data_IF_333351358511
#
_entry.id   IF_333351358511
#
_cell.length_a   1.000
_cell.length_b   1.000
_cell.length_c   1.000
_cell.angle_alpha   90.00
_cell.angle_beta   90.00
_cell.angle_gamma   90.00
#
_symmetry.space_group_name_H-M   'P 1'
#
loop_
_entity.id
_entity.type
_entity.pdbx_description
1 polymer ?
#
# COMPACT_ATOMS: atom_id res chain seq x y z
N UNK A 1 -31.17 -1.87 -15.80
CA UNK A 1 -32.62 -2.00 -16.12
C UNK A 1 -32.29 -3.27 -16.31
N UNK A 2 -31.39 -4.32 -17.10
CA UNK A 2 -31.57 -5.77 -17.19
C UNK A 2 -31.91 -6.56 -16.19
N UNK A 3 -31.40 -5.95 -15.18
CA UNK A 3 -30.84 -6.24 -13.89
C UNK A 3 -32.18 -5.86 -12.48
N UNK A 4 -33.04 -6.00 -12.98
CA UNK A 4 -34.35 -4.79 -12.46
C UNK A 4 -34.47 -5.95 -11.11
N UNK A 5 -35.59 -5.59 -10.51
CA UNK A 5 -36.20 -6.17 -9.31
C UNK A 5 -36.06 -7.40 -8.69
N UNK A 6 -36.51 -7.85 -9.74
CA UNK A 6 -36.93 -9.45 -10.27
C UNK A 6 -35.29 -10.39 -9.59
N UNK A 7 -34.22 -9.69 -10.55
CA UNK A 7 -32.88 -10.70 -10.42
C UNK A 7 -31.78 -9.96 -9.42
N UNK A 8 -32.53 -9.30 -8.38
CA UNK A 8 -31.18 -9.24 -7.39
C UNK A 8 -30.31 -9.94 -6.85
N UNK A 9 -30.95 -11.36 -6.80
CA UNK A 9 -30.02 -12.66 -7.17
C UNK A 9 -28.16 -12.24 -7.78
N UNK A 10 -29.13 -12.52 -8.98
CA UNK A 10 -27.89 -12.02 -10.41
C UNK A 10 -26.90 -10.59 -10.47
N UNK A 11 -27.70 -10.09 -9.92
CA UNK A 11 -27.03 -8.73 -9.78
C UNK A 11 -26.16 -8.72 -8.69
N UNK A 12 -26.43 -9.45 -7.72
CA UNK A 12 -25.29 -9.79 -6.64
C UNK A 12 -24.29 -10.14 -6.82
N UNK A 13 -24.55 -11.12 -7.42
CA UNK A 13 -23.67 -12.41 -8.28
C UNK A 13 -22.59 -12.02 -9.28
N UNK A 14 -23.46 -11.36 -10.13
CA UNK A 14 -22.34 -10.52 -11.20
C UNK A 14 -21.53 -9.30 -10.33
N UNK A 15 -21.93 -8.39 -9.77
CA UNK A 15 -21.01 -7.55 -8.79
C UNK A 15 -20.42 -7.79 -8.07
N UNK A 16 -20.48 -9.52 -7.43
CA UNK A 16 -19.54 -9.84 -6.74
C UNK A 16 -18.27 -10.29 -7.69
N UNK A 17 -18.83 -10.72 -8.86
CA UNK A 17 -17.63 -11.37 -9.72
C UNK A 17 -16.51 -10.19 -10.45
N UNK A 18 -17.46 -9.03 -10.75
CA UNK A 18 -16.65 -8.17 -11.24
C UNK A 18 -15.92 -7.67 -10.35
N UNK A 19 -15.91 -7.28 -8.78
CA UNK A 19 -15.35 -6.61 -7.76
C UNK A 19 -14.05 -7.58 -7.32
N UNK A 20 -14.08 -9.27 -7.83
CA UNK A 20 -13.58 -9.93 -7.39
C UNK A 20 -12.25 -9.75 -8.97
N UNK A 21 -12.27 -9.28 -9.89
CA UNK A 21 -11.90 -9.50 -11.32
C UNK A 21 -10.84 -8.10 -11.18
N UNK A 22 -11.83 -6.65 -10.47
CA UNK A 22 -11.07 -5.54 -10.30
C UNK A 22 -9.53 -5.91 -9.04
N UNK A 23 -10.21 -6.54 -7.74
CA UNK A 23 -9.52 -6.94 -7.00
C UNK A 23 -7.96 -7.73 -7.18
N UNK A 24 -8.65 -8.44 -8.38
CA UNK A 24 -7.32 -9.68 -8.95
C UNK A 24 -6.67 -8.68 -9.60
N UNK A 25 -6.57 -8.34 -10.86
CA UNK A 25 -6.37 -7.29 -11.45
C UNK A 25 -5.42 -6.34 -10.75
N UNK A 26 -5.74 -5.44 -10.24
CA UNK A 26 -5.36 -4.60 -9.47
C UNK A 26 -3.99 -5.04 -8.79
N UNK A 27 -4.51 -6.26 -7.93
CA UNK A 27 -3.26 -6.98 -7.04
C UNK A 27 -1.49 -7.20 -8.45
N UNK A 28 -2.16 -7.48 -9.40
CA UNK A 28 -1.07 -7.69 -10.97
C UNK A 28 0.19 -6.15 -10.46
N UNK A 29 -0.58 -4.35 -10.33
CA UNK A 29 0.34 -3.92 -10.21
C UNK A 29 1.60 -3.48 -9.61
N UNK A 30 1.06 -4.07 -8.49
CA UNK A 30 2.62 -4.02 -7.56
C UNK A 30 3.74 -4.36 -7.76
N UNK A 31 3.68 -5.83 -8.29
CA UNK A 31 5.11 -6.92 -8.49
C UNK A 31 5.66 -6.58 -9.55
N UNK A 32 5.24 -6.14 -10.49
CA UNK A 32 6.20 -5.49 -11.61
C UNK A 32 6.58 -3.92 -10.82
N UNK A 33 6.07 -3.29 -10.76
CA UNK A 33 6.52 -1.82 -10.21
C UNK A 33 7.99 -2.14 -9.18
N UNK A 34 7.75 -2.90 -8.32
CA UNK A 34 8.48 -3.74 -7.71
C UNK A 34 10.17 -4.15 -8.28
N UNK A 35 9.94 -5.04 -9.36
CA UNK A 35 11.16 -5.34 -10.19
C UNK A 35 11.69 -4.24 -11.13
N UNK A 36 10.64 -3.42 -11.60
CA UNK A 36 11.55 -2.14 -12.50
C UNK A 36 12.08 -1.84 -11.28
N UNK A 37 11.89 -0.99 -9.90
CA UNK A 37 12.61 -0.47 -8.78
C UNK A 37 13.82 -0.92 -8.62
N UNK A 38 13.96 -2.35 -8.20
CA UNK A 38 15.52 -3.62 -8.27
C UNK A 38 16.07 -3.04 -8.90
N UNK A 39 15.96 -2.97 -10.52
CA UNK A 39 16.36 -2.87 -12.22
C UNK A 39 16.92 -1.32 -11.72
N UNK A 40 16.36 -0.64 -11.57
CA UNK A 40 16.72 0.83 -11.84
C UNK A 40 17.29 1.50 -10.82
N UNK A 41 17.21 1.54 -9.60
CA UNK A 41 17.31 2.04 -8.41
C UNK A 41 18.66 1.03 -7.53
N UNK A 42 19.62 1.44 -6.70
CA UNK A 42 20.21 0.69 -5.65
C UNK A 42 19.61 0.93 -4.88
N UNK A 43 20.02 0.26 -3.95
CA UNK A 43 19.37 -0.32 -2.31
C UNK A 43 19.44 1.04 -1.30
N UNK A 44 20.56 1.75 -2.02
CA UNK A 44 20.57 2.84 -1.23
C UNK A 44 19.90 3.65 -1.43
N UNK A 45 19.31 3.84 -2.64
CA UNK A 45 18.23 4.99 -3.06
C UNK A 45 17.45 4.43 -2.94
N UNK A 46 16.96 3.32 -3.44
CA UNK A 46 15.58 2.33 -3.79
C UNK A 46 14.34 2.92 -2.34
N UNK A 47 14.99 3.11 -1.59
CA UNK A 47 13.64 3.53 -0.16
C UNK A 47 13.00 4.96 -0.66
N UNK A 48 13.84 6.12 -1.27
CA UNK A 48 13.42 7.40 -1.85
C UNK A 48 12.80 7.41 -2.79
N UNK A 49 13.09 6.43 -3.98
CA UNK A 49 12.31 6.55 -5.03
C UNK A 49 11.30 5.86 -4.91
N UNK A 50 10.75 4.38 -4.51
CA UNK A 50 9.79 3.92 -3.93
C UNK A 50 8.62 4.57 -3.06
N UNK A 51 9.32 5.99 -2.07
CA UNK A 51 8.48 6.58 -1.41
C UNK A 51 7.38 8.07 -2.87
N UNK A 52 8.59 8.29 -3.49
CA UNK A 52 7.69 8.81 -4.77
C UNK A 52 7.06 8.29 -5.31
N UNK A 53 7.35 7.24 -5.86
CA UNK A 53 6.43 6.12 -6.17
C UNK A 53 5.37 5.76 -5.52
N UNK A 54 5.16 5.78 -4.79
CA UNK A 54 3.95 5.28 -3.99
C UNK A 54 3.08 6.41 -3.53
N UNK A 55 4.11 7.74 -3.63
CA UNK A 55 2.74 8.70 -3.28
C UNK A 55 1.53 8.83 -4.92
N UNK A 56 2.15 8.51 -5.56
CA UNK A 56 0.94 8.29 -6.92
C UNK A 56 -0.44 7.24 -6.78
N UNK A 57 -0.36 6.48 -5.51
CA UNK A 57 -1.49 6.23 -5.06
C UNK A 57 -2.37 6.77 -4.08
N UNK A 58 -1.72 8.50 -3.50
CA UNK A 58 -2.73 9.10 -2.58
C UNK A 58 -3.27 10.00 -3.75
N UNK A 59 -2.24 10.63 -4.42
CA UNK A 59 -2.85 11.40 -5.28
C UNK A 59 -3.42 10.47 -6.25
N UNK A 60 -3.67 9.73 -6.71
CA UNK A 60 -4.61 8.72 -7.74
C UNK A 60 -6.27 8.68 -6.86
N UNK A 61 -5.95 8.13 -5.61
CA UNK A 61 -7.41 8.44 -4.85
C UNK A 61 -7.60 9.95 -4.43
N UNK A 62 -6.74 10.82 -4.43
CA UNK A 62 -7.27 12.25 -4.47
C UNK A 62 -8.36 12.47 -5.53
N UNK A 63 -7.43 12.31 -6.58
CA UNK A 63 -8.43 12.69 -8.24
C UNK A 63 -9.07 11.43 -8.48
N UNK A 64 -9.53 10.16 -8.25
CA UNK A 64 -10.84 9.31 -8.54
C UNK A 64 -11.96 10.23 -8.42
N UNK A 65 -12.37 10.85 -7.10
CA UNK A 65 -13.94 11.83 -7.03
C UNK A 65 -14.02 12.49 -8.21
N UNK A 66 -13.19 13.57 -8.23
CA UNK A 66 -13.22 14.77 -9.05
C UNK A 66 -13.55 14.04 -10.45
N UNK A 67 -13.22 13.28 -10.91
CA UNK A 67 -12.61 12.49 -12.27
C UNK A 67 -14.22 11.62 -12.05
N UNK A 68 -14.63 11.53 -11.26
CA UNK A 68 -16.06 10.59 -11.22
C UNK A 68 -16.83 11.69 -11.70
N UNK A 69 -16.92 12.51 -10.90
CA UNK A 69 -18.08 14.07 -11.31
C UNK A 69 -17.55 14.96 -12.76
N UNK A 70 -16.90 15.18 -13.25
CA UNK A 70 -16.44 15.72 -14.50
C UNK A 70 -17.11 14.67 -15.46
N UNK A 71 -16.82 13.57 -14.95
CA UNK A 71 -16.99 12.18 -16.12
C UNK A 71 -18.15 11.88 -16.07
N UNK A 72 -18.98 12.28 -14.95
CA UNK A 72 -20.75 11.95 -15.16
C UNK A 72 -21.24 13.61 -16.06
N UNK A 73 -20.57 14.78 -15.58
CA UNK A 73 -21.55 15.76 -16.29
C UNK A 73 -21.05 16.10 -17.79
N UNK A 74 -20.03 15.83 -18.26
CA UNK A 74 -19.45 15.95 -19.12
C UNK A 74 -19.42 14.73 -20.40
N UNK A 75 -18.79 13.12 -19.97
CA UNK A 75 -19.14 11.94 -20.12
C UNK A 75 -20.76 11.70 -20.55
N UNK A 76 -21.17 11.52 -19.58
CA UNK A 76 -22.49 11.68 -19.56
C UNK A 76 -23.78 12.67 -20.45
N UNK A 77 -22.88 13.82 -20.74
CA UNK A 77 -24.29 14.61 -21.67
C UNK A 77 -23.75 14.20 -22.97
N UNK A 78 -22.43 14.19 -23.13
CA UNK A 78 -22.21 14.30 -24.47
C UNK A 78 -22.88 13.32 -25.48
N UNK A 79 -22.84 11.91 -24.51
CA UNK A 79 -23.24 10.86 -25.36
C UNK A 79 -25.13 10.54 -25.39
N UNK A 80 -25.47 11.12 -24.21
CA UNK A 80 -26.72 10.78 -24.06
C UNK A 80 -27.06 11.95 -23.76
N UNK A 81 -27.52 13.02 -23.65
CA UNK A 81 -28.41 14.01 -23.23
C UNK A 81 -28.72 14.06 -21.59
N UNK A 82 -28.70 15.56 -21.55
CA UNK A 82 -28.84 16.10 -19.88
C UNK A 82 -29.49 15.21 -18.99
N UNK A 83 -30.58 14.15 -19.04
CA UNK A 83 -31.32 14.17 -18.62
C UNK A 83 -31.83 12.53 -17.76
N UNK A 84 -30.76 11.97 -17.18
CA UNK A 84 -30.60 10.60 -16.91
C UNK A 84 -30.28 10.00 -15.66
N UNK A 85 -30.24 9.73 -14.54
CA UNK A 85 -29.27 9.27 -13.16
C UNK A 85 -28.58 7.79 -14.36
N UNK A 86 -29.21 7.35 -15.39
CA UNK A 86 -28.57 6.05 -15.82
C UNK A 86 -26.90 6.57 -16.43
N UNK A 87 -26.96 7.31 -16.61
CA UNK A 87 -26.00 8.53 -17.73
C UNK A 87 -24.90 9.40 -16.64
N UNK A 88 -25.02 9.42 -15.83
CA UNK A 88 -24.32 10.44 -14.33
C UNK A 88 -23.63 8.62 -14.56
N UNK A 89 -24.42 7.59 -14.04
CA UNK A 89 -23.41 6.45 -13.43
C UNK A 89 -22.65 6.22 -14.45
N UNK A 90 -22.65 5.79 -15.47
CA UNK A 90 -21.85 5.79 -16.91
C UNK A 90 -21.05 6.20 -16.94
N UNK A 91 -20.99 7.43 -16.82
CA UNK A 91 -20.41 9.02 -16.91
C UNK A 91 -18.85 8.31 -15.82
N UNK A 92 -19.47 8.16 -14.41
CA UNK A 92 -18.93 8.18 -13.51
C UNK A 92 -17.68 6.84 -13.55
N UNK A 93 -18.02 6.50 -14.04
CA UNK A 93 -17.25 4.87 -14.38
C UNK A 93 -16.43 5.03 -15.56
N UNK A 94 -16.75 5.31 -16.91
CA UNK A 94 -16.21 5.51 -18.05
C UNK A 94 -15.02 6.27 -18.19
N UNK A 95 -15.35 7.67 -17.69
CA UNK A 95 -14.16 8.53 -17.61
C UNK A 95 -12.80 8.05 -17.03
N UNK A 96 -13.12 7.75 -15.84
CA UNK A 96 -12.05 7.01 -15.18
C UNK A 96 -11.46 6.15 -16.01
N UNK A 97 -12.08 4.93 -16.44
CA UNK A 97 -11.46 3.97 -16.97
C UNK A 97 -11.14 4.51 -18.25
N UNK A 98 -11.40 5.55 -18.90
CA UNK A 98 -10.82 5.98 -20.49
C UNK A 98 -9.50 6.37 -20.05
N UNK A 99 -9.21 6.90 -18.92
CA UNK A 99 -7.83 7.47 -18.60
C UNK A 99 -7.12 6.75 -17.98
N UNK A 100 -7.63 5.42 -17.29
CA UNK A 100 -6.32 4.40 -17.03
C UNK A 100 -5.97 3.66 -18.65
N UNK A 101 -6.95 3.64 -19.26
CA UNK A 101 -6.76 2.49 -20.29
C UNK A 101 -5.38 3.64 -21.33
N UNK A 102 -5.97 4.57 -21.34
CA UNK A 102 -4.80 6.00 -21.74
C UNK A 102 -3.04 6.00 -21.18
N UNK A 103 -3.35 6.12 -19.83
CA UNK A 103 -1.93 5.62 -19.03
C UNK A 103 -1.82 4.39 -19.50
N UNK A 104 -2.23 3.34 -19.63
CA UNK A 104 -1.95 2.22 -19.27
C UNK A 104 -1.24 1.81 -20.66
N UNK A 105 -2.03 2.39 -22.05
CA UNK A 105 -0.80 2.54 -23.28
C UNK A 105 0.50 3.54 -22.79
N UNK A 106 0.33 4.20 -22.70
CA UNK A 106 1.36 5.39 -22.25
C UNK A 106 2.78 4.46 -21.25
N UNK A 107 2.31 3.81 -20.23
CA UNK A 107 3.04 3.14 -19.36
C UNK A 107 3.56 2.08 -20.44
N UNK A 108 3.24 1.17 -21.16
CA UNK A 108 3.26 0.34 -22.03
C UNK A 108 4.32 0.65 -23.07
N UNK A 109 4.56 1.80 -23.35
CA UNK A 109 5.32 2.38 -24.69
C UNK A 109 6.49 2.90 -23.41
N UNK A 110 6.04 3.81 -22.71
CA UNK A 110 7.22 4.75 -22.15
C UNK A 110 8.28 3.68 -21.08
N UNK A 111 7.53 2.88 -20.35
CA UNK A 111 8.00 2.02 -19.44
C UNK A 111 8.88 0.78 -19.66
N UNK A 112 10.35 0.65 -19.21
CA UNK A 112 11.45 -0.55 -19.72
C UNK A 112 11.83 -1.12 -18.52
N UNK A 113 11.13 -1.93 -18.65
CA UNK A 113 12.07 -3.12 -17.56
C UNK A 113 13.27 -3.08 -16.55
N UNK A 114 13.93 -3.10 -17.54
CA UNK A 114 15.53 -3.39 -16.84
C UNK A 114 16.32 -2.04 -17.83
N UNK A 115 17.66 -1.17 -17.41
CA UNK A 115 18.37 -0.49 -18.42
C UNK A 115 19.34 -0.76 -19.18
N UNK A 116 19.31 -2.41 -19.10
CA UNK A 116 19.74 -3.27 -20.10
C UNK A 116 18.96 -3.52 -21.30
N UNK A 117 17.76 -3.65 -21.30
CA UNK A 117 16.32 -3.21 -22.56
C UNK A 117 16.93 -2.32 -22.95
N UNK A 118 17.27 -0.96 -22.38
CA UNK A 118 17.70 0.50 -22.84
C UNK A 118 19.63 0.41 -23.78
N UNK A 119 20.01 -0.76 -23.77
CA UNK A 119 21.25 -0.55 -24.02
C UNK A 119 22.49 0.16 -22.76
N UNK A 120 21.98 0.42 -21.35
CA UNK A 120 22.64 0.83 -20.45
C UNK A 120 23.39 -0.10 -19.83
N UNK A 121 24.36 -0.02 -18.94
CA UNK A 121 24.54 -1.40 -18.00
C UNK A 121 23.65 -1.12 -16.61
N UNK A 122 24.00 -2.28 -16.07
CA UNK A 122 23.39 -2.76 -15.32
C UNK A 122 23.24 -1.36 -13.47
N UNK A 123 22.61 -0.93 -12.70
CA UNK A 123 22.62 -0.64 -12.08
C UNK A 123 24.05 -0.67 -10.89
N UNK A 124 24.45 -1.72 -10.85
CA UNK A 124 25.36 -2.23 -9.63
C UNK A 124 26.66 -1.99 -10.47
N UNK A 125 26.82 -2.29 -12.12
CA UNK A 125 27.97 -1.91 -12.55
C UNK A 125 28.23 -0.60 -12.56
N UNK A 126 27.20 0.93 -13.32
CA UNK A 126 27.20 1.90 -13.41
C UNK A 126 27.48 2.59 -11.53
N UNK A 127 26.86 2.66 -10.50
CA UNK A 127 27.09 2.55 -9.34
C UNK A 127 28.42 2.09 -8.28
N UNK A 128 29.88 1.49 -9.43
CA UNK A 128 30.48 0.93 -8.67
C UNK A 128 30.84 -0.08 -8.00
N UNK A 129 29.37 -0.73 -7.44
CA UNK A 129 29.23 -1.39 -6.39
C UNK A 129 28.75 -2.28 -6.76
N UNK A 130 29.72 -3.30 -7.50
CA UNK A 130 29.71 -4.72 -8.61
C UNK A 130 29.31 -5.41 -7.19
N UNK A 131 28.25 -5.71 -6.64
CA UNK A 131 28.14 -6.58 -5.16
C UNK A 131 28.55 -8.13 -5.89
N UNK A 132 29.80 -8.11 -4.55
CA UNK A 132 30.86 -9.21 -4.82
C UNK A 132 29.61 -10.54 -4.63
N UNK A 133 28.51 -10.62 -4.13
CA UNK A 133 27.47 -11.31 -4.20
C UNK A 133 26.33 -11.73 -5.61
N UNK A 134 26.48 -10.48 -6.21
CA UNK A 134 25.49 -11.20 -7.57
C UNK A 134 26.62 -11.78 -8.85
N UNK A 135 26.02 -12.87 -9.02
CA UNK A 135 26.83 -14.10 -9.52
C UNK A 135 26.07 -13.98 -11.26
N UNK A 136 26.48 -14.36 -12.23
CA UNK A 136 25.79 -14.24 -13.37
C UNK A 136 24.55 -15.17 -13.37
N UNK A 137 24.62 -16.37 -12.22
CA UNK A 137 23.91 -16.81 -11.86
C UNK A 137 22.50 -16.20 -11.69
N UNK A 138 21.85 -15.00 -10.71
CA UNK A 138 21.39 -14.29 -10.38
C UNK A 138 20.23 -13.85 -11.43
N UNK A 139 20.95 -13.53 -13.13
CA UNK A 139 20.22 -13.26 -14.04
C UNK A 139 19.75 -14.60 -15.19
N UNK A 140 19.73 -15.57 -14.77
CA UNK A 140 19.59 -17.30 -15.04
C UNK A 140 17.66 -16.74 -14.73
N UNK A 141 17.31 -16.97 -15.83
CA UNK A 141 15.48 -17.48 -15.59
C UNK A 141 15.53 -18.55 -14.79
N UNK A 142 14.56 -18.36 -13.48
CA UNK A 142 14.29 -19.47 -13.17
C UNK A 142 13.32 -19.66 -13.16
N UNK A 143 12.49 -21.09 -13.12
CA UNK A 143 11.29 -21.56 -13.67
C UNK A 143 10.35 -20.62 -12.47
N UNK A 144 9.06 -21.03 -12.82
CA UNK A 144 8.45 -20.24 -11.95
C UNK A 144 7.85 -21.16 -10.50
N UNK A 145 8.02 -22.27 -10.29
CA UNK A 145 8.50 -23.37 -8.91
C UNK A 145 9.60 -22.92 -8.46
N UNK A 146 10.42 -22.82 -8.76
CA UNK A 146 11.71 -22.19 -8.03
C UNK A 146 11.74 -21.21 -7.71
N UNK A 147 11.01 -20.09 -7.89
CA UNK A 147 10.73 -18.43 -7.68
C UNK A 147 9.95 -19.06 -6.61
N UNK A 148 8.79 -19.80 -6.53
CA UNK A 148 7.94 -19.79 -5.68
C UNK A 148 8.82 -20.48 -4.28
N UNK A 149 9.10 -21.67 -4.42
CA UNK A 149 9.87 -22.26 -3.52
C UNK A 149 11.07 -21.45 -3.00
N UNK A 150 11.81 -20.54 -3.55
CA UNK A 150 12.43 -19.57 -3.10
C UNK A 150 11.94 -18.49 -2.19
N UNK A 151 11.17 -18.35 -2.54
CA UNK A 151 10.44 -16.94 -1.96
C UNK A 151 9.44 -18.01 -0.64
N UNK A 152 8.94 -18.76 -0.73
CA UNK A 152 8.01 -19.61 0.38
C UNK A 152 9.14 -20.01 1.45
N UNK A 153 10.28 -20.53 0.93
CA UNK A 153 11.22 -21.69 1.79
C UNK A 153 12.02 -19.97 2.86
N UNK A 154 12.00 -18.80 2.73
CA UNK A 154 12.54 -17.92 2.94
C UNK A 154 11.73 -17.77 4.21
N UNK A 155 12.01 -17.66 5.82
CA UNK A 155 12.02 -17.30 6.88
C UNK A 155 11.62 -15.87 6.87
N UNK A 156 12.65 -14.79 6.32
CA UNK A 156 12.47 -13.68 6.69
C UNK A 156 11.52 -12.74 5.70
N UNK A 157 10.55 -13.19 4.85
CA UNK A 157 9.91 -13.25 3.99
C UNK A 157 8.65 -12.91 4.44
N UNK A 158 8.54 -14.22 5.53
CA UNK A 158 6.92 -14.63 5.87
C UNK A 158 7.14 -13.43 7.43
N UNK A 159 8.51 -13.13 7.85
CA UNK A 159 8.10 -12.16 8.95
C UNK A 159 8.08 -10.34 8.68
N UNK A 160 8.33 -10.66 7.19
CA UNK A 160 7.99 -9.02 6.56
C UNK A 160 6.55 -9.07 6.31
N UNK A 161 6.43 -10.26 5.57
CA UNK A 161 4.84 -10.39 5.37
C UNK A 161 3.60 -10.48 6.30
N UNK A 162 3.90 -10.76 7.44
CA UNK A 162 3.44 -10.62 9.02
C UNK A 162 3.31 -9.69 9.47
N UNK A 163 4.65 -8.95 9.19
CA UNK A 163 4.81 -7.36 9.27
C UNK A 163 3.64 -6.43 8.81
N UNK A 164 3.82 -7.07 7.81
CA UNK A 164 3.08 -6.43 6.66
C UNK A 164 1.39 -6.18 6.97
N UNK A 165 1.08 -7.51 6.86
CA UNK A 165 -0.47 -8.08 7.43
C UNK A 165 -0.86 -6.80 8.30
N UNK A 166 0.13 -6.79 9.64
CA UNK A 166 -0.32 -5.92 11.27
C UNK A 166 -0.07 -4.64 10.74
N UNK A 167 0.73 -4.09 9.90
CA UNK A 167 0.68 -2.58 9.58
C UNK A 167 -0.69 -2.06 8.72
N UNK A 168 -1.14 -3.11 7.77
CA UNK A 168 -2.24 -2.84 7.15
C UNK A 168 -3.47 -3.10 8.06
N UNK A 169 -3.52 -4.00 9.24
CA UNK A 169 -4.33 -3.69 9.95
C UNK A 169 -4.76 -2.27 10.18
N UNK A 170 -3.67 -1.60 10.97
CA UNK A 170 -3.88 -0.70 11.61
C UNK A 170 -3.89 0.90 10.73
N UNK A 171 -3.31 0.52 9.34
CA UNK A 171 -3.61 1.71 8.73
C UNK A 171 -5.29 1.35 8.48
N UNK A 172 -5.70 0.55 7.93
CA UNK A 172 -6.73 0.30 7.61
C UNK A 172 -7.99 0.54 8.30
N UNK A 173 -7.89 0.04 9.51
CA UNK A 173 -8.42 -0.04 11.01
C UNK A 173 -8.78 1.07 11.61
N UNK A 174 -7.30 2.39 11.22
CA UNK A 174 -7.73 3.81 11.48
C UNK A 174 -8.44 4.51 10.45
N UNK A 175 -7.99 4.27 9.36
CA UNK A 175 -8.77 5.20 7.95
C UNK A 175 -10.32 4.65 7.89
N UNK A 176 -10.75 3.37 7.58
CA UNK A 176 -11.69 3.09 7.47
C UNK A 176 -12.62 3.44 8.14
N UNK A 177 -12.40 3.03 9.93
CA UNK A 177 -13.72 3.37 10.59
C UNK A 177 -13.70 4.61 11.35
N UNK A 178 -12.31 5.31 10.92
CA UNK A 178 -12.49 7.00 11.77
C UNK A 178 -13.83 7.47 11.00
N UNK A 179 -14.83 7.63 9.91
CA UNK A 179 -16.43 8.29 9.63
C UNK A 179 -16.73 7.82 10.23
N UNK A 180 -17.20 6.24 10.15
CA UNK A 180 -17.76 5.34 11.40
C UNK A 180 -18.09 5.69 12.84
N UNK A 181 -16.81 5.94 13.06
CA UNK A 181 -16.16 6.32 14.68
C UNK A 181 -16.44 8.03 15.18
N UNK A 182 -16.74 8.88 13.97
CA UNK A 182 -16.62 10.52 13.93
C UNK A 182 -18.09 10.70 14.08
N UNK A 183 -18.84 9.79 13.12
CA UNK A 183 -20.53 9.82 12.95
C UNK A 183 -21.04 9.42 14.40
N UNK A 184 -20.46 8.19 14.80
CA UNK A 184 -21.28 7.74 16.31
C UNK A 184 -20.79 9.17 17.61
N UNK A 185 -19.79 9.67 17.01
CA UNK A 185 -19.78 11.13 18.19
C UNK A 185 -20.56 12.29 17.75
N UNK A 186 -21.03 12.01 16.40
CA UNK A 186 -22.21 13.50 16.34
C UNK A 186 -21.58 14.27 15.32
N UNK A 187 -20.47 13.77 14.77
CA UNK A 187 -19.57 14.48 13.70
C UNK A 187 -20.25 14.73 12.56
N UNK A 188 -20.29 15.53 11.38
CA UNK A 188 -21.35 15.61 10.59
C UNK A 188 -20.24 15.10 9.33
N UNK A 189 -20.81 14.63 8.40
CA UNK A 189 -20.08 13.38 7.58
C UNK A 189 -19.36 14.67 6.70
N UNK A 190 -19.82 15.61 6.17
CA UNK A 190 -19.02 16.36 6.29
C UNK A 190 -17.71 16.48 6.43
N UNK A 191 -17.32 16.80 7.80
CA UNK A 191 -16.21 16.83 8.49
C UNK A 191 -15.59 15.55 8.89
N UNK A 192 -16.16 14.62 8.95
CA UNK A 192 -15.41 13.06 8.64
C UNK A 192 -14.62 12.64 7.61
N UNK A 193 -15.16 13.41 6.16
CA UNK A 193 -14.67 13.27 4.97
C UNK A 193 -13.27 14.08 5.11
N UNK A 194 -13.35 15.22 5.65
CA UNK A 194 -12.64 16.36 5.59
C UNK A 194 -11.21 15.70 6.33
N UNK A 195 -11.10 14.86 7.73
CA UNK A 195 -10.63 14.03 8.85
C UNK A 195 -9.71 13.12 7.59
N UNK A 196 -10.91 12.59 6.43
CA UNK A 196 -10.52 11.26 6.12
C UNK A 196 -8.99 11.79 4.61
N UNK A 197 -9.80 13.31 4.30
CA UNK A 197 -9.08 13.66 3.43
C UNK A 197 -7.30 14.17 3.83
N UNK A 198 -7.73 14.78 5.39
CA UNK A 198 -6.35 15.13 5.46
C UNK A 198 -5.12 14.15 6.01
N UNK A 199 -5.46 12.96 6.51
CA UNK A 199 -5.07 11.91 6.89
C UNK A 199 -4.26 11.58 5.54
N UNK A 200 -4.99 11.12 4.63
CA UNK A 200 -4.81 10.85 2.85
C UNK A 200 -2.99 11.50 2.72
N UNK A 201 -3.62 13.22 3.12
CA UNK A 201 -2.86 14.48 2.49
C UNK A 201 -1.75 14.18 3.23
N UNK A 202 -1.51 14.10 4.45
CA UNK A 202 -0.44 13.81 5.61
C UNK A 202 0.50 12.66 4.88
N UNK A 203 -0.42 11.95 4.48
CA UNK A 203 0.59 10.07 4.24
C UNK A 203 1.42 10.80 2.87
N UNK A 204 1.59 11.54 1.80
CA UNK A 204 2.44 12.05 1.00
C UNK A 204 3.70 12.92 1.72
N UNK A 205 3.65 13.52 2.54
CA UNK A 205 5.13 14.24 2.97
C UNK A 205 5.42 12.65 4.16
N UNK A 206 5.11 12.35 4.89
CA UNK A 206 5.24 11.55 5.75
C UNK A 206 5.96 10.24 5.26
N UNK A 207 5.21 9.43 4.08
CA UNK A 207 5.89 8.70 3.12
C UNK A 207 7.35 8.98 2.16
N UNK A 208 7.47 10.43 1.65
CA UNK A 208 8.41 10.85 1.26
C UNK A 208 10.15 10.86 2.14
N UNK A 209 9.66 11.41 3.91
CA UNK A 209 10.43 11.70 5.06
C UNK A 209 10.73 10.08 5.26
N UNK A 210 10.26 9.48 5.51
CA UNK A 210 10.71 7.90 5.99
C UNK A 210 11.31 7.28 5.05
N UNK A 211 11.43 7.50 3.63
CA UNK A 211 12.00 6.64 2.38
C UNK A 211 13.20 7.71 2.54
N UNK A 212 13.15 8.84 2.30
CA UNK A 212 14.52 9.92 2.54
C UNK A 212 15.78 9.43 3.92
N UNK A 213 15.01 9.19 4.95
CA UNK A 213 15.33 8.88 6.74
C UNK A 213 15.82 7.30 6.78
N UNK A 214 15.35 6.43 5.65
CA UNK A 214 15.86 4.95 5.47
C UNK A 214 17.14 4.93 4.62
N UNK A 215 17.05 6.05 3.69
CA UNK A 215 17.98 5.76 2.67
C UNK A 215 19.62 6.54 3.32
N UNK A 216 19.18 7.75 4.10
CA UNK A 216 20.31 8.74 4.45
C UNK A 216 20.99 9.05 5.77
N UNK A 217 19.51 7.99 6.48
CA UNK A 217 20.17 8.42 8.26
C UNK A 217 20.61 6.83 8.42
N UNK A 218 19.61 6.25 8.04
CA UNK A 218 19.74 4.42 8.47
C UNK A 218 20.27 3.92 7.25
N UNK A 219 20.70 4.12 6.11
CA UNK A 219 21.86 3.76 5.51
C UNK A 219 21.14 2.54 4.53
N UNK A 220 19.96 2.85 4.00
CA UNK A 220 19.75 1.84 3.48
C UNK A 220 18.39 0.31 4.28
N UNK A 221 18.90 0.77 5.53
CA UNK A 221 18.34 -0.70 6.63
C UNK A 221 16.36 -0.03 6.55
N UNK A 222 15.58 -0.54 6.62
CA UNK A 222 14.56 -0.80 6.60
C UNK A 222 13.61 -1.25 7.85
N UNK A 223 13.87 -1.76 8.19
CA UNK A 223 13.74 -2.60 9.34
C UNK A 223 13.41 -1.29 10.87
N UNK A 224 14.78 -0.72 11.44
CA UNK A 224 14.61 0.36 12.02
C UNK A 224 13.83 1.88 11.62
N UNK A 225 13.95 1.97 10.77
CA UNK A 225 12.76 3.31 10.91
C UNK A 225 11.42 2.51 11.06
N UNK A 226 11.42 1.79 9.96
CA UNK A 226 10.04 0.64 10.13
C UNK A 226 9.41 0.35 11.61
N UNK A 227 10.30 0.31 12.47
CA UNK A 227 9.99 0.15 14.29
C UNK A 227 10.13 1.59 14.87
N UNK A 228 10.41 2.11 14.55
CA UNK A 228 10.20 4.18 15.26
C UNK A 228 9.04 4.27 14.95
N UNK A 229 8.88 4.20 13.39
CA UNK A 229 7.50 4.66 12.94
C UNK A 229 6.15 4.07 13.48
N UNK A 230 6.00 2.56 13.37
CA UNK A 230 5.58 1.84 13.69
C UNK A 230 5.26 2.21 15.62
N UNK A 231 6.10 2.02 16.53
CA UNK A 231 5.71 2.47 17.69
C UNK A 231 5.51 4.04 18.04
N UNK A 232 5.98 5.24 17.50
CA UNK A 232 4.94 6.33 16.78
C UNK A 232 3.84 6.13 17.16
N UNK A 233 3.02 5.28 16.01
CA UNK A 233 1.87 5.22 15.54
C UNK A 233 0.92 4.57 16.90
N UNK A 234 1.51 3.68 17.04
CA UNK A 234 1.28 3.31 18.84
C UNK A 234 0.60 4.68 19.61
N UNK A 235 1.73 5.58 19.83
CA UNK A 235 1.15 6.49 20.68
C UNK A 235 0.68 6.89 20.12
N UNK A 236 0.12 7.93 19.04
CA UNK A 236 -0.38 8.57 18.29
C UNK A 236 -2.03 7.51 18.24
N UNK A 237 -2.16 6.49 18.28
CA UNK A 237 -3.37 5.18 18.85
C UNK A 237 -3.92 5.73 20.38
N UNK A 238 -3.15 5.71 21.28
CA UNK A 238 -2.98 5.91 22.51
C UNK A 238 -3.97 7.38 22.99
N UNK A 239 -3.04 8.09 22.11
CA UNK A 239 -3.52 9.42 22.29
C UNK A 239 -4.64 9.73 21.48
N UNK A 240 -5.21 9.06 20.56
CA UNK A 240 -6.35 9.46 19.88
C UNK A 240 -7.54 8.62 21.03
N UNK A 241 -7.10 7.34 21.27
CA UNK A 241 -8.04 6.67 22.54
C UNK A 241 -8.57 7.32 23.74
N UNK A 242 -7.45 7.79 24.42
CA UNK A 242 -7.42 8.48 25.84
C UNK A 242 -8.52 9.91 25.62
N UNK A 243 -8.17 10.14 24.40
CA UNK A 243 -8.92 11.54 23.66
C UNK A 243 -9.90 11.80 22.29
N UNK A 244 -10.52 10.56 22.84
CA UNK A 244 -11.51 9.97 21.97
C UNK A 244 -12.89 10.91 21.69
N UNK A 245 -13.24 11.99 22.64
CA UNK A 245 -14.21 12.53 22.55
C UNK A 245 -14.22 14.31 22.44
N UNK A 246 -12.53 14.12 22.07
CA UNK A 246 -11.91 15.88 21.84
C UNK A 246 -11.99 15.36 19.98
N UNK A 247 -13.23 16.22 19.43
CA UNK A 247 -12.75 16.14 18.24
C UNK A 247 -11.65 16.53 17.31
N UNK A 248 -11.33 18.11 18.26
CA UNK A 248 -9.66 18.48 17.44
C UNK A 248 -8.84 17.97 18.08
N UNK A 249 -8.47 16.96 18.79
CA UNK A 249 -7.21 16.14 19.18
C UNK A 249 -7.50 14.75 18.00
N UNK A 250 -8.37 13.92 17.82
CA UNK A 250 -9.09 12.99 17.09
C UNK A 250 -8.23 13.13 15.62
N UNK A 251 -8.52 14.40 14.84
CA UNK A 251 -8.09 15.22 14.12
C UNK A 251 -6.65 15.13 13.72
N UNK A 252 -5.74 15.58 14.75
CA UNK A 252 -4.22 15.68 14.93
C UNK A 252 -3.94 14.80 14.95
N UNK A 253 -4.76 13.58 15.60
CA UNK A 253 -4.17 11.86 15.86
C UNK A 253 -4.51 11.54 14.27
N UNK A 254 -5.45 11.53 13.89
CA UNK A 254 -5.60 11.36 11.88
C UNK A 254 -4.49 11.39 11.22
N UNK A 255 -4.29 12.88 11.65
CA UNK A 255 -3.32 13.50 10.44
C UNK A 255 -1.97 12.97 11.16
N UNK A 256 -1.67 12.79 12.21
CA UNK A 256 -0.05 12.10 13.01
C UNK A 256 -0.41 10.75 12.54
N UNK A 257 -0.96 10.17 12.37
CA UNK A 257 -1.30 8.13 12.22
C UNK A 257 -0.89 8.42 10.57
N UNK A 258 -1.32 9.21 9.64
CA UNK A 258 -1.44 9.14 8.29
C UNK A 258 -0.12 10.05 8.29
N UNK A 259 0.65 10.36 8.36
CA UNK A 259 2.15 10.67 8.43
C UNK A 259 3.11 9.95 9.03
N UNK A 260 2.80 8.91 9.29
CA UNK A 260 3.66 7.77 10.09
C UNK A 260 3.13 6.75 9.94
N UNK A 261 2.09 6.27 9.16
CA UNK A 261 1.92 4.72 8.55
C UNK A 261 2.07 4.24 7.31
N UNK A 262 2.21 5.19 6.36
CA UNK A 262 2.55 5.12 4.83
C UNK A 262 3.94 4.79 4.83
N UNK A 263 4.80 5.27 5.49
CA UNK A 263 6.04 5.16 5.40
C UNK A 263 7.00 3.45 6.14
N UNK A 264 6.15 3.17 6.94
CA UNK A 264 6.17 1.37 7.23
C UNK A 264 5.60 0.72 6.45
N UNK A 265 4.03 1.03 5.20
CA UNK A 265 3.63 0.08 4.60
C UNK A 265 4.42 0.12 3.69
N UNK A 266 5.23 1.44 2.95
CA UNK A 266 5.75 1.42 1.75
C UNK A 266 7.55 0.42 2.37
N UNK A 267 8.01 1.19 3.62
CA UNK A 267 9.57 0.50 3.75
C UNK A 267 9.30 -1.33 3.51
N UNK A 268 8.66 -1.72 4.33
CA UNK A 268 8.48 -3.27 4.69
C UNK A 268 8.14 -3.88 3.23
N UNK A 269 7.72 -3.31 2.03
CA UNK A 269 7.82 -3.75 0.68
C UNK A 269 8.67 -3.32 -0.12
N UNK A 270 9.62 -2.89 -0.05
CA UNK A 270 10.92 -2.19 -0.14
C UNK A 270 11.98 -3.51 0.62
N UNK A 271 11.74 -3.53 1.88
CA UNK A 271 12.89 -4.86 2.41
C UNK A 271 12.38 -5.98 1.86
N UNK A 272 11.43 -6.07 1.60
CA UNK A 272 11.10 -7.39 0.92
C UNK A 272 12.23 -7.68 -0.76
N UNK A 273 11.68 -6.70 -1.12
CA UNK A 273 12.63 -6.84 -2.55
C UNK A 273 14.21 -6.68 -2.53
N UNK A 274 14.54 -6.03 -1.13
CA UNK A 274 15.84 -6.10 -0.81
C UNK A 274 16.41 -7.36 -0.42
N UNK A 275 16.07 -8.01 0.11
CA UNK A 275 15.76 -9.59 0.76
C UNK A 275 16.10 -10.77 -0.28
N UNK A 276 15.49 -10.66 -1.15
CA UNK A 276 14.54 -11.48 -2.14
C UNK A 276 16.01 -11.44 -3.17
N UNK A 277 15.98 -12.54 -4.04
CA UNK A 277 17.19 -12.53 -5.37
C UNK A 277 15.67 -11.34 -6.76
N UNK A 278 16.55 -10.70 -7.09
CA UNK A 278 15.82 -10.07 -8.54
C UNK A 278 14.68 -10.67 -9.68
N UNK A 279 15.47 -12.19 -9.46
CA UNK A 279 14.61 -12.78 -10.32
C UNK A 279 13.52 -13.23 -9.70
N UNK A 280 13.20 -13.22 -7.97
CA UNK A 280 12.23 -13.68 -7.50
C UNK A 280 11.18 -12.04 -6.99
N UNK A 281 12.27 -11.48 -6.73
CA UNK A 281 11.21 -9.88 -6.24
C UNK A 281 10.13 -9.58 -6.49
N UNK A 282 9.42 -9.64 -7.66
CA UNK A 282 7.67 -9.96 -8.28
C UNK A 282 7.28 -11.10 -7.49
N UNK A 283 7.31 -12.04 -6.92
CA UNK A 283 7.01 -12.63 -6.33
C UNK A 283 7.08 -12.50 -4.36
N UNK A 284 8.02 -12.18 -4.26
CA UNK A 284 8.25 -11.52 -2.44
C UNK A 284 7.36 -10.64 -2.60
N UNK A 285 6.78 -9.70 -3.26
CA UNK A 285 6.37 -8.15 -3.51
C UNK A 285 4.90 -8.84 -3.16
N UNK A 286 4.77 -9.68 -4.36
CA UNK A 286 3.02 -10.13 -4.24
C UNK A 286 2.39 -11.00 -2.75
N UNK A 287 3.73 -12.34 -2.25
CA UNK A 287 3.38 -12.28 -1.04
C UNK A 287 3.31 -11.27 0.11
N UNK A 288 3.95 -10.10 0.00
CA UNK A 288 3.84 -9.20 1.33
C UNK A 288 2.43 -8.59 0.57
N UNK A 289 2.12 -8.32 -0.64
CA UNK A 289 1.10 -7.57 -1.10
C UNK A 289 -0.42 -7.91 -0.12
N UNK A 290 -0.38 -10.05 -0.83
CA UNK A 290 -1.27 -10.99 -0.48
C UNK A 290 -1.33 -10.95 0.83
N UNK A 291 -0.57 -10.62 2.05
CA UNK A 291 -0.47 -10.96 3.32
C UNK A 291 -1.15 -9.53 3.66
N UNK A 292 -0.96 -8.34 2.98
CA UNK A 292 -1.23 -7.06 3.78
C UNK A 292 -3.01 -6.71 3.15
N UNK A 293 -3.29 -7.59 1.58
CA UNK A 293 -4.53 -6.94 1.41
C UNK A 293 -5.93 -8.11 1.96
N UNK A 294 -5.34 -9.59 2.03
CA UNK A 294 -6.08 -10.42 2.57
C UNK A 294 -5.67 -10.61 4.02
N UNK A 295 -4.27 -10.66 4.79
CA UNK A 295 -4.92 -11.41 6.49
C UNK A 295 -5.17 -9.56 6.82
N UNK A 296 -4.30 -8.64 6.08
CA UNK A 296 -4.55 -7.41 7.11
C UNK A 296 -5.43 -6.71 6.79
N UNK A 297 -6.08 -6.29 5.75
CA UNK A 297 -7.14 -5.56 5.53
C UNK A 297 -7.94 -6.20 5.57
N UNK A 298 -8.27 -7.15 4.46
CA UNK A 298 -10.27 -7.96 4.35
C UNK A 298 -10.32 -8.53 5.78
N UNK A 299 -9.38 -9.51 6.18
CA UNK A 299 -9.57 -10.64 7.44
C UNK A 299 -9.70 -9.50 8.88
N UNK A 300 -8.74 -8.81 9.25
CA UNK A 300 -8.62 -8.13 10.42
C UNK A 300 -8.98 -6.54 10.40
N UNK A 301 -8.50 -6.11 9.55
CA UNK A 301 -9.62 -4.29 9.55
C UNK A 301 -10.43 -4.65 9.59
N UNK A 302 -10.98 -5.42 8.50
CA UNK A 302 -12.79 -5.35 8.11
C UNK A 302 -13.15 -5.96 8.83
N UNK A 303 -12.82 -7.32 9.36
CA UNK A 303 -13.76 -8.60 9.47
C UNK A 303 -13.72 -8.35 11.15
N UNK A 304 -12.63 -8.73 11.54
CA UNK A 304 -12.52 -8.48 12.77
C UNK A 304 -12.75 -7.35 13.60
N UNK A 305 -12.19 -6.24 13.26
CA UNK A 305 -12.35 -5.19 14.01
C UNK A 305 -13.94 -5.00 13.71
N UNK A 306 -14.22 -4.69 12.55
CA UNK A 306 -15.97 -4.74 12.52
C UNK A 306 -16.82 -5.67 13.56
N UNK A 307 -16.66 -6.51 13.80
CA UNK A 307 -16.95 -8.07 14.82
C UNK A 307 -16.73 -7.21 16.54
N UNK A 308 -15.69 -6.77 16.75
CA UNK A 308 -15.07 -6.64 17.92
C UNK A 308 -15.66 -5.23 18.29
N UNK A 309 -15.81 -4.39 17.67
CA UNK A 309 -16.61 -2.56 17.68
C UNK A 309 -17.87 -2.81 17.40
N UNK A 310 -18.17 -3.89 17.03
CA UNK A 310 -20.41 -4.13 17.46
C UNK A 310 -20.21 -4.76 18.43
N UNK A 311 -19.38 -5.72 18.89
CA UNK A 311 -20.13 -6.91 19.98
C UNK A 311 -18.97 -6.66 21.46
N UNK A 312 -18.28 -5.80 20.95
CA UNK A 312 -17.08 -5.27 22.57
C UNK A 312 -16.79 -3.52 22.65
N UNK A 313 -17.29 -3.22 21.95
CA UNK A 313 -17.09 -1.51 21.53
C UNK A 313 -15.27 -1.07 21.28
N UNK A 314 -15.55 0.04 21.33
CA UNK A 314 -13.76 0.70 20.69
C UNK A 314 -12.92 0.94 21.18
N UNK A 315 -13.35 0.31 22.60
CA UNK A 315 -12.00 0.26 23.74
C UNK A 315 -11.32 -1.03 23.43
N UNK A 316 -12.33 -1.99 22.87
CA UNK A 316 -11.55 -3.38 22.54
C UNK A 316 -10.93 -3.07 21.30
N UNK A 317 -11.18 -2.93 20.31
CA UNK A 317 -10.73 -1.87 18.85
C UNK A 317 -9.49 -1.39 19.07
N UNK A 318 -9.58 -0.31 20.36
CA UNK A 318 -7.90 0.19 20.20
C UNK A 318 -6.79 -0.66 21.20
N UNK A 319 -7.27 -1.40 21.79
CA UNK A 319 -6.50 -2.55 22.25
C UNK A 319 -6.19 -3.42 21.14
N UNK A 320 -7.19 -3.92 19.91
CA UNK A 320 -6.33 -4.47 18.68
C UNK A 320 -5.71 -4.43 18.06
N UNK A 321 -5.64 -3.08 17.93
CA UNK A 321 -4.78 -1.73 17.05
C UNK A 321 -3.65 -2.06 17.81
N UNK A 322 -3.69 -1.31 18.90
CA UNK A 322 -2.31 -1.47 19.95
C UNK A 322 -1.54 -2.83 19.77
N UNK A 323 -2.17 -3.90 19.77
CA UNK A 323 -1.56 -5.41 19.79
C UNK A 323 -1.06 -5.28 18.22
N UNK A 324 -1.74 -4.81 17.23
CA UNK A 324 -1.00 -5.15 15.64
C UNK A 324 0.13 -4.48 15.53
N UNK A 325 0.40 -3.09 15.86
CA UNK A 325 1.46 -2.64 16.53
C UNK A 325 2.56 -3.06 16.97
N UNK A 326 2.41 -3.67 18.24
CA UNK A 326 3.57 -4.41 18.91
C UNK A 326 3.87 -5.90 17.75
N UNK A 327 2.98 -6.35 17.60
CA UNK A 327 3.21 -7.71 16.22
C UNK A 327 3.74 -7.21 15.54
N UNK A 328 3.76 -6.03 14.77
CA UNK A 328 4.61 -5.30 13.44
C UNK A 328 5.87 -5.14 13.79
N UNK A 329 6.17 -4.70 15.00
CA UNK A 329 7.76 -4.38 15.12
C UNK A 329 7.96 -5.57 16.04
N UNK A 330 7.59 -6.59 16.40
CA UNK A 330 7.90 -8.06 17.00
C UNK A 330 8.61 -8.06 15.60
N UNK A 331 7.78 -8.50 14.61
CA UNK A 331 8.37 -8.97 13.38
C UNK A 331 9.08 -8.93 12.48
N UNK A 332 9.05 -7.03 12.42
CA UNK A 332 10.60 -6.19 11.67
C UNK A 332 11.42 -6.35 12.57
N UNK A 333 11.54 -6.62 14.04
CA UNK A 333 12.87 -6.71 14.91
C UNK A 333 13.45 -7.84 14.33
N UNK A 334 12.83 -9.16 14.34
CA UNK A 334 13.14 -10.38 13.88
C UNK A 334 14.48 -10.00 12.55
N UNK A 335 13.64 -9.71 11.77
CA UNK A 335 14.79 -8.97 10.47
C UNK A 335 15.79 -8.24 10.49
N UNK A 336 15.65 -7.39 11.92
CA UNK A 336 16.61 -6.47 12.05
C UNK A 336 18.37 -6.98 11.69
N UNK A 337 18.47 -8.14 12.58
CA UNK A 337 19.88 -8.72 12.41
C UNK A 337 20.44 -8.66 11.22
N UNK A 338 19.75 -9.72 10.45
CA UNK A 338 19.89 -10.12 8.91
C UNK A 338 20.44 -8.98 7.93
N UNK A 339 19.55 -7.76 8.20
CA UNK A 339 19.93 -6.71 7.27
C UNK A 339 20.58 -5.85 7.38
N UNK A 340 20.72 -5.96 8.97
CA UNK A 340 22.36 -5.27 9.48
C UNK A 340 23.63 -6.28 8.73
N UNK A 341 23.61 -7.55 8.73
CA UNK A 341 24.69 -7.83 8.21
C UNK A 341 24.87 -7.83 6.53
N UNK A 342 23.79 -7.95 6.21
CA UNK A 342 23.82 -7.43 4.63
C UNK A 342 24.43 -6.39 4.09
N UNK A 343 23.76 -5.16 5.21
CA UNK A 343 24.36 -3.90 4.91
C UNK A 343 26.13 -3.66 5.42
N UNK A 344 26.36 -4.50 6.29
CA UNK A 344 27.81 -4.40 6.59
C UNK A 344 28.56 -4.88 5.62
N UNK A 345 28.00 -6.24 4.31
CA UNK A 345 28.61 -6.49 3.38
C UNK A 345 28.83 -5.77 1.94
N UNK A 346 27.97 -5.35 2.07
CA UNK A 346 27.77 -3.79 0.84
C UNK A 346 28.45 -3.02 1.29
N UNK A 347 29.18 -2.90 2.48
CA UNK A 347 30.67 -1.97 2.88
C UNK A 347 31.64 -2.19 2.55
N UNK A 348 31.82 -3.40 2.60
CA UNK A 348 33.57 -3.70 2.09
C UNK A 348 33.73 -4.07 0.78
#
# INVERSE_FOLDING_TARGET
QWLGAEHKGAAIALMAVLNFLVGWFNGMGWPPCGRVMTHWFSIKERGTWMSFWNCAHNVGGALVGPMAVYGAMWFGSWFYGANTDYYFLIGTYAFPAAVAVLVAVLAYLLIRDTPQSCGLQSIEEWSGHAAKNYSKADEKALSVSEIFKTVLSNKLLWYIAFANAFVYMVRYGCLDWAPTILKEQGVDLKEAGWAYFAYEMAAIPGTIFCGWLSDKVFQGRRALPTIIFMALVAVAIVVYWQFFNNFTVVICCLIAIGFLIYGPVMLIGVQALDLAPKNAAGTAAGLTGFMGYVLGTAILANVVIGYVAENAGWDWTFILLLIACALSVFFMALTYKEEKYLAEQNKN
#
